data_IF_392765553639
#
_entry.id   IF_392765553639
#
_cell.length_a   1.000
_cell.length_b   1.000
_cell.length_c   1.000
_cell.angle_alpha   90.00
_cell.angle_beta   90.00
_cell.angle_gamma   90.00
#
_symmetry.space_group_name_H-M   'P 1'
#
loop_
_entity.id
_entity.type
_entity.pdbx_description
1 polymer ?
#
# COMPACT_ATOMS: atom_id res chain seq x y z
N UNK A 1 -2.55 -13.14 7.09
CA UNK A 1 -1.28 -14.18 6.99
C UNK A 1 -1.36 -14.01 9.29
N UNK A 2 -1.77 -15.32 9.32
CA UNK A 2 -1.36 -15.46 10.70
C UNK A 2 -0.37 -16.73 10.77
N UNK A 3 0.54 -16.76 9.56
CA UNK A 3 1.40 -17.67 9.53
C UNK A 3 2.33 -17.99 10.68
N UNK A 4 2.95 -16.68 10.98
CA UNK A 4 4.07 -16.62 12.27
C UNK A 4 3.44 -17.01 13.57
N UNK A 5 2.57 -16.77 13.71
CA UNK A 5 1.34 -17.29 14.94
C UNK A 5 0.68 -18.44 15.03
N UNK A 6 0.85 -18.79 13.75
CA UNK A 6 0.45 -20.62 13.26
C UNK A 6 1.61 -21.56 13.10
N UNK A 7 2.51 -21.18 13.13
CA UNK A 7 3.69 -21.92 13.03
C UNK A 7 4.53 -21.40 14.60
N UNK A 8 4.68 -20.65 15.08
CA UNK A 8 5.54 -21.03 16.29
C UNK A 8 4.38 -21.28 17.59
N UNK A 9 2.98 -20.79 17.63
CA UNK A 9 1.92 -21.19 18.20
C UNK A 9 2.16 -20.29 19.77
N UNK A 10 1.66 -21.11 20.95
CA UNK A 10 2.26 -19.75 22.04
C UNK A 10 3.05 -19.55 22.63
N UNK A 11 4.32 -20.14 21.91
CA UNK A 11 5.99 -19.59 21.82
C UNK A 11 6.14 -18.42 20.74
N UNK A 12 5.10 -17.48 20.24
CA UNK A 12 5.33 -16.10 19.47
C UNK A 12 5.08 -15.55 20.24
N UNK A 13 4.32 -15.34 21.66
CA UNK A 13 4.13 -14.13 22.73
C UNK A 13 5.55 -13.63 23.37
N UNK A 14 5.60 -12.30 22.61
CA UNK A 14 6.92 -11.70 23.49
C UNK A 14 7.88 -11.00 21.95
N UNK A 15 7.69 -11.80 20.92
CA UNK A 15 8.22 -11.33 19.67
C UNK A 15 7.76 -10.39 19.34
N UNK A 16 8.97 -9.29 18.84
CA UNK A 16 9.29 -8.03 18.34
C UNK A 16 9.58 -7.64 17.10
N UNK A 17 8.61 -7.25 16.47
CA UNK A 17 8.95 -6.46 15.07
C UNK A 17 8.58 -5.47 14.91
N UNK A 18 9.46 -4.50 13.74
CA UNK A 18 9.28 -3.21 13.19
C UNK A 18 8.21 -3.86 12.07
N UNK A 19 7.57 -2.41 11.80
CA UNK A 19 6.03 -2.24 10.30
C UNK A 19 5.94 -1.21 11.00
N UNK A 20 5.55 -0.93 9.91
CA UNK A 20 4.99 0.88 9.57
C UNK A 20 3.63 1.02 10.43
N UNK A 21 2.64 1.87 10.48
CA UNK A 21 1.65 1.69 11.36
C UNK A 21 0.69 1.19 10.63
N UNK A 22 -0.21 0.59 10.89
CA UNK A 22 -1.31 -0.29 10.74
C UNK A 22 -2.13 0.64 9.38
N UNK A 23 -2.52 0.28 8.25
CA UNK A 23 -2.89 1.17 7.03
C UNK A 23 -4.23 0.88 7.32
N UNK A 24 -4.58 -0.29 8.09
CA UNK A 24 -6.20 -0.48 8.56
C UNK A 24 -7.40 0.40 9.39
N UNK A 25 -5.91 1.49 9.53
CA UNK A 25 -6.31 2.35 11.00
C UNK A 25 -6.57 3.36 10.49
N UNK A 26 -5.84 4.23 8.68
CA UNK A 26 -5.84 5.26 8.13
C UNK A 26 -7.79 5.70 7.83
N UNK A 27 -8.32 6.42 7.87
CA UNK A 27 -9.72 6.93 7.63
C UNK A 27 -9.36 6.80 6.19
N UNK A 28 -8.78 6.65 5.33
CA UNK A 28 -8.82 6.66 3.86
C UNK A 28 -8.89 5.00 3.57
N UNK A 29 -8.86 4.25 4.42
CA UNK A 29 -8.66 2.57 4.29
C UNK A 29 -10.15 2.18 4.66
N UNK A 30 -11.06 2.86 4.98
CA UNK A 30 -12.24 2.88 6.07
C UNK A 30 -12.96 1.37 4.50
N UNK A 31 -13.18 1.76 3.62
CA UNK A 31 -14.43 1.41 2.50
C UNK A 31 -13.98 0.68 2.09
N UNK A 32 -11.93 0.40 1.73
CA UNK A 32 -11.39 -0.90 1.56
C UNK A 32 -11.49 -2.25 2.05
N UNK A 33 -11.21 -1.27 3.54
CA UNK A 33 -11.04 -2.86 4.75
C UNK A 33 -12.42 -3.24 4.85
N UNK A 34 -13.29 -2.22 4.52
CA UNK A 34 -15.02 -2.80 5.02
C UNK A 34 -15.34 -3.98 3.35
N UNK A 35 -14.34 -3.48 2.07
CA UNK A 35 -14.63 -4.15 1.14
C UNK A 35 -14.46 -5.80 1.34
N UNK A 36 -12.94 -6.00 1.62
CA UNK A 36 -12.12 -7.29 1.80
C UNK A 36 -12.18 -8.03 3.00
N UNK A 37 -12.82 -7.35 3.96
CA UNK A 37 -13.41 -8.09 5.27
C UNK A 37 -14.85 -8.58 4.82
N UNK A 38 -15.83 -8.19 4.09
CA UNK A 38 -17.08 -8.79 3.44
C UNK A 38 -16.84 -9.73 1.66
N UNK A 39 -15.79 -9.74 1.27
CA UNK A 39 -15.36 -10.77 1.34
C UNK A 39 -14.55 -12.19 2.11
N UNK A 40 -14.35 -12.00 3.09
CA UNK A 40 -14.27 -12.92 3.92
C UNK A 40 -12.37 -12.80 4.02
N UNK A 41 -11.74 -12.17 3.79
CA UNK A 41 -10.44 -11.90 3.98
C UNK A 41 -10.17 -10.29 4.62
N UNK A 42 -9.57 -10.75 5.72
CA UNK A 42 -8.54 -9.69 6.08
C UNK A 42 -7.33 -9.46 5.44
N UNK A 43 -7.11 -7.96 5.53
CA UNK A 43 -6.33 -6.74 4.98
C UNK A 43 -4.94 -6.11 5.43
N UNK A 44 -4.69 -7.34 6.40
CA UNK A 44 -3.38 -7.48 6.98
C UNK A 44 -2.27 -6.77 6.39
N UNK A 45 -1.15 -6.46 7.06
CA UNK A 45 0.41 -5.97 6.83
C UNK A 45 0.30 -5.53 5.11
N UNK A 46 0.86 -6.42 4.22
CA UNK A 46 1.16 -5.57 3.04
C UNK A 46 -0.09 -5.71 1.91
N UNK A 47 -1.20 -6.02 2.33
CA UNK A 47 -2.50 -5.83 0.99
C UNK A 47 -2.82 -4.70 1.24
N UNK A 48 -2.89 -3.81 1.81
CA UNK A 48 -3.25 -1.91 1.55
C UNK A 48 -1.78 -1.58 0.86
N UNK A 49 -0.81 -2.00 0.69
CA UNK A 49 0.55 -1.24 0.81
C UNK A 49 0.38 -2.11 -1.19
N UNK A 50 -0.12 -2.93 -1.52
CA UNK A 50 -0.24 -3.61 -2.84
C UNK A 50 -1.29 -3.08 -3.50
N UNK A 51 -2.58 -2.77 -2.44
CA UNK A 51 -3.77 -1.73 -3.03
C UNK A 51 -3.38 -0.74 -3.73
N UNK A 52 -2.41 -0.07 -3.03
CA UNK A 52 -2.26 1.80 -3.29
C UNK A 52 -1.51 1.39 -4.40
N UNK A 53 -0.24 0.42 -4.59
CA UNK A 53 0.53 0.53 -5.34
C UNK A 53 -0.57 0.55 -6.79
N UNK A 54 -1.24 -0.59 -6.56
CA UNK A 54 -2.37 -0.38 -8.33
C UNK A 54 -3.05 0.92 -8.81
N UNK A 55 -3.52 1.57 -6.96
CA UNK A 55 -4.25 3.09 -7.12
C UNK A 55 -3.43 4.11 -7.94
N UNK A 56 -1.90 3.64 -7.25
CA UNK A 56 -0.84 5.07 -8.15
C UNK A 56 -0.29 4.36 -9.44
N UNK A 57 -0.55 3.21 -9.94
CA UNK A 57 -0.36 2.92 -11.14
C UNK A 57 -1.62 3.34 -12.25
N UNK A 58 -3.09 3.05 -11.91
CA UNK A 58 -3.81 3.28 -12.47
C UNK A 58 -4.15 5.14 -12.31
N UNK A 59 -3.61 5.49 -11.59
CA UNK A 59 -3.89 7.34 -11.33
C UNK A 59 -2.70 7.77 -12.54
N UNK A 60 -1.71 7.18 -13.10
CA UNK A 60 -0.41 7.43 -13.47
C UNK A 60 -0.73 7.04 -14.95
N UNK A 61 -1.45 6.04 -15.61
CA UNK A 61 -1.78 5.72 -16.42
C UNK A 61 -2.74 6.82 -16.84
N UNK A 62 -4.14 7.32 -16.05
CA UNK A 62 -4.82 8.26 -16.48
C UNK A 62 -4.63 9.26 -16.90
N UNK A 63 -3.17 9.61 -16.24
CA UNK A 63 -2.50 10.89 -16.37
C UNK A 63 -2.07 10.90 -17.26
N UNK A 64 -1.25 9.40 -18.07
CA UNK A 64 -0.50 9.37 -19.20
C UNK A 64 -1.43 9.57 -20.49
N UNK A 65 -2.34 9.35 -20.61
CA UNK A 65 -3.58 9.15 -21.49
C UNK A 65 -3.29 8.01 -22.32
N UNK A 66 -2.73 6.80 -21.68
CA UNK A 66 -1.96 5.22 -22.64
C UNK A 66 -1.17 4.40 -21.24
N UNK A 67 -1.50 3.04 -21.31
CA UNK A 67 -0.71 2.26 -20.48
C UNK A 67 0.48 1.77 -21.60
N UNK A 68 0.49 1.94 -22.77
CA UNK A 68 1.45 1.27 -23.62
C UNK A 68 2.99 1.52 -23.07
N UNK A 69 3.48 3.00 -22.86
CA UNK A 69 4.57 2.88 -22.26
C UNK A 69 4.88 3.06 -20.89
N UNK A 70 5.46 2.08 -20.12
CA UNK A 70 5.46 1.77 -19.23
C UNK A 70 7.01 2.92 -18.85
N UNK A 71 7.56 3.60 -19.48
CA UNK A 71 8.48 4.20 -19.11
C UNK A 71 7.92 5.70 -18.55
N UNK A 72 7.48 6.18 -19.71
CA UNK A 72 6.63 7.71 -19.64
C UNK A 72 5.85 6.75 -18.46
N UNK A 73 4.66 6.19 -18.00
CA UNK A 73 4.15 6.09 -16.70
C UNK A 73 4.99 5.96 -15.42
N UNK A 74 5.90 5.13 -15.59
CA UNK A 74 7.10 5.40 -14.65
C UNK A 74 7.61 6.88 -14.18
N UNK A 75 7.92 7.61 -14.87
CA UNK A 75 8.37 8.78 -15.06
C UNK A 75 6.94 9.80 -14.20
N UNK A 76 5.98 9.23 -14.79
CA UNK A 76 4.65 10.13 -14.06
C UNK A 76 4.72 9.84 -12.73
N UNK A 77 4.86 8.08 -12.61
CA UNK A 77 4.60 8.17 -10.90
C UNK A 77 5.50 8.73 -10.19
N UNK A 78 7.05 9.02 -10.53
CA UNK A 78 7.98 9.44 -10.02
C UNK A 78 7.36 11.15 -9.88
N UNK A 79 7.12 11.52 -10.91
CA UNK A 79 7.20 13.59 -10.84
C UNK A 79 5.58 13.68 -10.86
N UNK A 80 4.96 13.05 -10.79
CA UNK A 80 2.99 13.45 -10.74
C UNK A 80 2.21 13.71 -9.74
N UNK A 81 2.90 12.98 -8.62
CA UNK A 81 2.55 12.71 -7.13
C UNK A 81 2.22 14.46 -6.29
N UNK A 82 1.96 14.31 -4.95
CA UNK A 82 1.26 12.97 -4.37
C UNK A 82 -0.07 12.45 -4.72
N UNK A 83 0.25 10.76 -4.87
CA UNK A 83 -0.66 10.00 -5.30
C UNK A 83 -1.88 10.28 -3.87
N UNK A 84 -3.24 10.14 -4.48
CA UNK A 84 -4.17 9.77 -3.08
C UNK A 84 -4.24 7.90 -3.20
N UNK A 85 -4.45 7.73 -1.82
CA UNK A 85 -4.31 5.93 -2.08
C UNK A 85 -5.33 5.88 -0.12
N UNK A 86 -5.36 4.54 -0.50
CA UNK A 86 -5.60 3.91 1.09
C UNK A 86 -4.86 3.71 2.06
N UNK A 87 -3.85 4.31 1.58
CA UNK A 87 -2.59 4.20 2.90
C UNK A 87 -2.52 5.82 3.01
N UNK A 88 -2.78 6.72 2.15
CA UNK A 88 -2.99 8.11 2.49
C UNK A 88 -1.75 9.05 1.24
N UNK A 89 -1.04 9.98 1.15
CA UNK A 89 -0.92 10.62 -0.37
C UNK A 89 0.60 10.45 -0.09
N UNK A 90 0.75 9.50 -1.44
CA UNK A 90 2.12 9.15 -1.67
C UNK A 90 3.09 9.49 -2.75
N UNK A 91 4.25 10.47 -2.14
CA UNK A 91 4.73 11.22 -3.35
C UNK A 91 6.42 10.29 -3.16
N UNK A 92 6.85 10.63 -4.49
CA UNK A 92 8.33 9.66 -4.86
C UNK A 92 9.58 10.42 -4.66
N UNK A 93 10.93 10.26 -4.54
CA UNK A 93 11.95 10.79 -4.78
C UNK A 93 12.44 10.25 -6.48
N UNK A 94 13.40 10.99 -6.23
CA UNK A 94 14.47 10.30 -8.34
C UNK A 94 14.59 8.79 -8.03
N UNK A 95 14.77 8.02 -6.87
CA UNK A 95 15.33 6.72 -6.80
C UNK A 95 14.14 6.05 -6.56
N UNK A 96 12.81 6.33 -6.37
CA UNK A 96 11.30 5.80 -6.54
C UNK A 96 11.08 5.35 -5.49
N UNK A 97 11.59 5.63 -4.33
CA UNK A 97 11.31 5.71 -2.83
C UNK A 97 10.29 6.46 -2.76
N UNK A 98 9.43 6.55 -1.12
CA UNK A 98 8.52 7.22 -0.93
C UNK A 98 8.89 8.71 0.30
N UNK A 99 8.34 9.71 -0.13
CA UNK A 99 9.19 10.97 0.08
C UNK A 99 8.80 11.07 1.73
N UNK A 100 8.36 10.11 2.68
CA UNK A 100 8.00 10.15 3.72
C UNK A 100 7.86 9.22 4.28
N UNK A 101 8.72 9.08 5.76
CA UNK A 101 9.16 7.37 6.54
C UNK A 101 7.44 7.03 6.53
N UNK A 102 7.29 6.16 6.67
CA UNK A 102 5.89 5.43 7.27
C UNK A 102 6.23 5.45 8.53
N UNK A 103 7.35 4.77 9.19
CA UNK A 103 8.30 4.65 10.16
C UNK A 103 8.18 5.82 11.51
#
# INVERSE_FOLDING_TARGET
SNELASIAGDAVAGTLNTFAPDPRKNPAAKEVVEKFRAAGFEPEAYTLYSYAAVQIISQAIAKAGSADDAQKVAEIIKSGGPWKTAIGEIGYDSKGDITRPDY
#
